data_IF_897953061130
#
_entry.id   IF_897953061130
#
_cell.length_a   1.000
_cell.length_b   1.000
_cell.length_c   1.000
_cell.angle_alpha   90.00
_cell.angle_beta   90.00
_cell.angle_gamma   90.00
#
_symmetry.space_group_name_H-M   'P 1'
#
loop_
_entity.id
_entity.type
_entity.pdbx_description
1 polymer ?
#
# COMPACT_ATOMS: atom_id res chain seq x y z
N UNK A 1 -0.46 -9.87 19.28
CA UNK A 1 0.05 -9.02 18.49
C UNK A 1 -0.50 -8.00 17.92
N UNK A 2 0.01 -7.33 17.40
CA UNK A 2 -0.59 -6.12 17.32
C UNK A 2 -0.61 -5.69 16.01
N UNK A 3 -1.75 -5.12 15.35
CA UNK A 3 -1.89 -4.78 13.62
C UNK A 3 -2.11 -3.33 13.54
N UNK A 4 -1.43 -2.95 12.16
CA UNK A 4 -1.78 -1.79 11.61
C UNK A 4 -2.54 -2.05 10.17
N UNK A 5 -3.70 -1.13 9.93
CA UNK A 5 -3.90 -1.24 8.85
C UNK A 5 -3.88 0.50 8.16
N UNK A 6 -3.07 0.33 7.28
CA UNK A 6 -2.35 1.91 6.79
C UNK A 6 -2.82 1.60 4.94
N UNK A 7 -3.42 3.25 4.80
CA UNK A 7 -3.61 3.71 3.21
C UNK A 7 -2.86 5.00 3.56
N UNK A 8 -2.49 5.46 2.16
CA UNK A 8 -2.29 6.71 1.52
C UNK A 8 -1.09 6.86 0.06
N UNK A 9 -1.41 7.57 -0.20
CA UNK A 9 -0.74 7.97 -1.17
C UNK A 9 0.76 8.47 -0.90
N UNK A 10 0.99 8.55 0.53
CA UNK A 10 2.11 8.91 0.84
C UNK A 10 2.45 8.76 2.28
N UNK A 11 3.25 7.67 2.99
CA UNK A 11 3.28 7.29 3.98
C UNK A 11 3.18 8.01 5.03
N UNK A 12 2.06 7.85 6.36
CA UNK A 12 1.33 8.46 6.91
C UNK A 12 3.00 8.41 7.95
N UNK A 13 2.91 10.31 8.58
CA UNK A 13 3.94 10.76 9.38
C UNK A 13 3.75 9.91 10.37
N UNK A 14 2.85 9.56 11.28
CA UNK A 14 2.56 8.98 12.41
C UNK A 14 3.21 7.32 12.41
N UNK A 15 3.03 6.47 11.08
CA UNK A 15 3.79 5.18 10.96
C UNK A 15 5.85 5.71 10.91
N UNK A 16 5.90 6.76 10.15
CA UNK A 16 6.94 6.60 10.68
C UNK A 16 7.82 7.11 11.67
N UNK A 17 6.84 7.81 12.50
CA UNK A 17 7.05 8.31 14.06
C UNK A 17 7.39 6.54 14.98
N UNK A 18 6.20 5.83 15.03
CA UNK A 18 6.07 4.38 15.26
C UNK A 18 6.90 3.53 15.02
N UNK A 19 7.65 3.38 13.60
CA UNK A 19 8.54 2.44 13.42
C UNK A 19 9.85 3.28 14.05
N UNK A 20 10.03 4.38 14.55
CA UNK A 20 11.19 4.76 15.23
C UNK A 20 11.48 4.80 16.63
N UNK A 21 10.60 5.38 17.39
CA UNK A 21 9.91 4.66 18.61
C UNK A 21 9.59 3.55 19.24
N UNK A 22 9.44 2.51 18.50
CA UNK A 22 8.73 1.37 19.09
C UNK A 22 8.87 0.23 18.40
N UNK A 23 9.34 -0.99 19.15
CA UNK A 23 9.48 -2.38 18.76
C UNK A 23 8.43 -2.57 17.52
N UNK A 24 8.67 -2.88 16.61
CA UNK A 24 7.47 -3.47 15.95
C UNK A 24 7.76 -5.02 15.65
N UNK A 25 8.73 -5.68 16.37
CA UNK A 25 9.01 -6.96 16.22
C UNK A 25 7.62 -7.95 16.25
N UNK A 26 6.66 -7.95 16.63
CA UNK A 26 5.58 -8.38 16.75
C UNK A 26 4.27 -7.50 15.99
N UNK A 27 4.47 -6.87 15.43
CA UNK A 27 3.56 -5.85 14.23
C UNK A 27 3.03 -6.21 12.95
N UNK A 28 1.69 -6.70 12.75
CA UNK A 28 1.52 -6.74 11.55
C UNK A 28 1.33 -5.45 10.86
N UNK A 29 1.52 -5.46 9.57
CA UNK A 29 1.00 -4.29 8.65
C UNK A 29 0.12 -4.64 7.22
N UNK A 30 -1.18 -3.88 7.39
CA UNK A 30 -1.95 -4.75 6.43
C UNK A 30 -1.82 -3.33 5.55
N UNK A 31 -1.15 -3.35 4.13
CA UNK A 31 -1.14 -2.41 3.44
C UNK A 31 -2.42 -1.88 2.02
N UNK A 32 -2.48 -1.37 2.32
CA UNK A 32 -4.17 -1.14 1.03
C UNK A 32 -3.24 -1.13 -0.44
N UNK A 33 -4.09 -1.50 -1.75
CA UNK A 33 -3.47 -1.67 -3.32
C UNK A 33 -4.78 -0.23 -4.01
N UNK A 34 -5.18 0.37 -3.26
CA UNK A 34 -5.88 1.67 -4.09
C UNK A 34 -5.20 2.48 -5.28
N UNK A 35 -3.67 2.73 -4.50
CA UNK A 35 -2.43 3.03 -5.52
C UNK A 35 -2.14 2.35 -6.51
N UNK A 36 -2.08 1.27 -6.31
CA UNK A 36 -1.34 0.44 -7.33
C UNK A 36 -0.99 0.85 -8.43
N UNK A 37 -0.40 0.64 -9.48
CA UNK A 37 -0.14 1.39 -10.92
C UNK A 37 0.91 0.37 -11.72
N UNK A 38 0.90 0.61 -12.77
CA UNK A 38 1.65 0.25 -14.11
C UNK A 38 3.21 0.97 -14.41
N UNK A 39 4.11 0.73 -14.61
CA UNK A 39 4.88 1.84 -15.41
C UNK A 39 5.43 0.46 -16.24
N UNK A 40 5.25 1.08 -17.59
CA UNK A 40 5.74 0.07 -18.53
C UNK A 40 5.26 -1.61 -18.56
N UNK A 41 3.88 -2.02 -17.85
CA UNK A 41 3.95 -2.96 -17.71
C UNK A 41 4.56 -3.54 -16.23
N UNK A 42 4.64 -3.50 -15.99
CA UNK A 42 5.24 -3.65 -14.57
C UNK A 42 4.21 -3.01 -13.45
N UNK A 43 4.02 -4.02 -12.66
CA UNK A 43 3.05 -3.71 -11.65
C UNK A 43 3.71 -3.21 -10.28
N UNK A 44 3.48 -1.90 -10.15
CA UNK A 44 4.11 -1.22 -8.77
C UNK A 44 2.88 -1.34 -7.13
N UNK A 45 3.07 -1.92 -6.44
CA UNK A 45 2.27 -2.29 -5.32
C UNK A 45 2.58 -1.03 -4.41
N UNK A 46 1.99 0.50 -4.70
CA UNK A 46 2.37 1.52 -3.55
C UNK A 46 2.59 1.52 -2.37
N UNK A 47 1.17 1.31 -1.52
CA UNK A 47 1.32 1.47 -0.06
C UNK A 47 1.91 0.37 0.37
N UNK A 48 2.57 -0.82 -0.10
CA UNK A 48 2.58 -2.15 0.41
C UNK A 48 4.17 -1.87 0.25
N UNK A 49 4.83 -1.70 -0.97
CA UNK A 49 6.55 -1.51 -1.20
C UNK A 49 6.69 -0.52 -0.42
N UNK A 50 5.84 0.55 -0.42
CA UNK A 50 6.28 1.96 0.49
C UNK A 50 6.84 1.72 2.12
N UNK A 51 5.72 0.51 2.39
CA UNK A 51 5.97 0.00 3.80
C UNK A 51 6.89 -0.87 3.72
N UNK A 52 7.46 -1.59 2.77
CA UNK A 52 8.79 -2.66 2.49
C UNK A 52 10.22 -1.57 3.26
N UNK A 53 10.10 -0.19 2.34
CA UNK A 53 11.12 0.44 2.01
C UNK A 53 11.72 1.35 3.20
N UNK A 54 10.37 1.84 3.97
CA UNK A 54 10.60 2.24 5.35
C UNK A 54 10.84 1.48 6.03
N UNK A 55 10.75 0.57 6.37
CA UNK A 55 10.99 -0.38 7.52
C UNK A 55 12.46 -1.34 6.97
N UNK A 56 13.13 -1.29 5.76
CA UNK A 56 14.42 -1.60 5.25
C UNK A 56 15.29 -0.74 5.69
N UNK A 57 16.31 -0.86 6.35
CA UNK A 57 17.35 0.08 6.93
C UNK A 57 18.46 -0.68 5.72
N UNK A 58 18.76 0.85 5.07
CA UNK A 58 19.84 0.59 4.19
C UNK A 58 19.65 0.75 3.30
N UNK A 59 18.13 0.83 2.37
CA UNK A 59 17.68 1.57 0.52
C UNK A 59 17.41 2.92 1.23
N UNK A 60 16.69 3.29 2.64
CA UNK A 60 16.91 4.99 2.81
C UNK A 60 18.20 5.36 2.43
N UNK A 61 17.78 6.46 1.66
CA UNK A 61 19.29 7.36 1.42
C UNK A 61 20.02 6.81 0.08
N UNK A 62 20.01 5.55 0.12
CA UNK A 62 20.64 4.95 -1.73
C UNK A 62 19.51 4.77 -3.04
N UNK A 63 18.29 5.24 -2.92
CA UNK A 63 17.28 4.69 -3.67
C UNK A 63 17.69 6.08 -4.31
N UNK A 64 17.24 6.27 -6.07
CA UNK A 64 17.50 6.68 -7.25
C UNK A 64 16.06 6.92 -8.03
N UNK A 65 16.51 7.50 -9.21
CA UNK A 65 15.48 7.49 -9.86
C UNK A 65 15.79 6.81 -11.54
N UNK A 66 16.91 6.37 -11.79
CA UNK A 66 17.95 5.90 -12.65
C UNK A 66 16.79 5.54 -14.17
N UNK A 67 16.08 4.69 -13.43
CA UNK A 67 15.09 3.55 -14.25
C UNK A 67 13.88 4.66 -15.12
N UNK A 68 13.77 5.37 -14.62
CA UNK A 68 12.65 6.40 -14.84
C UNK A 68 13.34 7.65 -15.71
N UNK A 69 14.15 7.87 -16.02
CA UNK A 69 14.73 8.91 -16.20
C UNK A 69 15.52 8.80 -17.92
N UNK A 70 15.38 6.93 -18.12
CA UNK A 70 15.94 6.41 -18.67
C UNK A 70 14.18 6.29 -19.71
N UNK A 71 13.87 5.63 -19.17
CA UNK A 71 12.14 5.11 -19.59
C UNK A 71 11.68 6.14 -20.18
N UNK A 72 11.65 7.89 -19.67
CA UNK A 72 11.39 8.87 -20.20
C UNK A 72 12.30 9.42 -21.36
N UNK A 73 13.25 9.38 -21.48
CA UNK A 73 14.18 9.18 -22.71
C UNK A 73 13.59 8.46 -23.45
N UNK A 74 13.45 7.16 -23.43
CA UNK A 74 12.83 6.77 -24.50
C UNK A 74 11.24 6.63 -25.10
N UNK A 75 10.51 7.38 -24.31
CA UNK A 75 9.19 8.48 -24.50
C UNK A 75 8.41 7.56 -23.68
N UNK A 76 8.24 6.76 -22.61
CA UNK A 76 7.68 6.21 -21.85
C UNK A 76 6.80 7.38 -21.23
N UNK A 77 5.38 7.33 -20.57
CA UNK A 77 5.04 8.21 -19.81
C UNK A 77 4.90 7.94 -18.40
N UNK A 78 5.44 8.24 -17.36
CA UNK A 78 5.71 8.34 -16.21
C UNK A 78 5.33 9.20 -15.29
N UNK A 79 3.79 9.26 -14.90
CA UNK A 79 3.21 10.23 -14.20
C UNK A 79 3.67 10.40 -12.58
N UNK A 80 3.86 8.71 -12.34
CA UNK A 80 4.06 8.76 -10.74
C UNK A 80 5.70 8.70 -10.87
N UNK A 81 6.48 9.59 -9.90
CA UNK A 81 7.73 9.68 -9.57
C UNK A 81 7.82 7.54 -8.97
N UNK A 82 8.86 7.34 -9.69
CA UNK A 82 8.82 5.86 -9.27
C UNK A 82 9.95 5.39 -9.16
N UNK A 83 10.84 4.97 -8.07
CA UNK A 83 12.57 4.79 -7.24
C UNK A 83 12.63 3.28 -8.22
N UNK A 84 14.23 3.29 -7.67
CA UNK A 84 14.79 2.06 -9.02
C UNK A 84 14.74 1.09 -7.68
N UNK A 85 14.33 1.20 -6.20
CA UNK A 85 14.11 0.39 -5.28
C UNK A 85 12.69 -0.06 -5.58
N UNK A 86 11.94 1.00 -6.00
CA UNK A 86 10.33 -0.01 -6.13
C UNK A 86 10.00 -0.72 -7.22
N UNK A 87 10.93 -0.14 -8.02
CA UNK A 87 11.08 -1.21 -9.65
C UNK A 87 11.99 -2.56 -9.63
N UNK A 88 12.57 -2.42 -8.87
CA UNK A 88 13.62 -3.82 -7.96
C UNK A 88 12.41 -4.45 -7.44
N UNK A 89 12.30 -4.08 -6.00
CA UNK A 89 10.58 -4.71 -5.48
C UNK A 89 9.71 -5.90 -6.63
N UNK A 90 8.86 -4.51 -7.56
CA UNK A 90 8.50 -5.12 -8.75
C UNK A 90 8.77 -6.34 -9.79
N UNK A 91 10.30 -5.90 -10.03
CA UNK A 91 10.73 -7.32 -10.55
C UNK A 91 10.88 -8.62 -10.03
N UNK A 92 11.66 -8.47 -8.92
CA UNK A 92 11.97 -9.07 -7.86
C UNK A 92 10.42 -10.22 -7.84
N UNK A 93 9.15 -8.90 -6.98
CA UNK A 93 7.86 -9.64 -7.27
C UNK A 93 7.17 -10.44 -8.46
N UNK A 94 7.68 -10.13 -9.39
CA UNK A 94 6.63 -10.45 -10.72
C UNK A 94 7.74 -12.01 -11.05
N UNK A 95 8.51 -11.90 -10.93
CA UNK A 95 9.45 -13.24 -11.17
C UNK A 95 9.23 -14.40 -9.54
N UNK A 96 8.56 -13.78 -9.01
CA UNK A 96 8.19 -14.90 -8.09
C UNK A 96 6.66 -15.50 -8.27
N UNK A 97 5.60 -14.47 -8.61
CA UNK A 97 4.35 -14.85 -9.18
C UNK A 97 4.59 -15.44 -10.49
N UNK A 98 5.19 -14.98 -11.46
CA UNK A 98 5.31 -16.56 -12.38
C UNK A 98 5.67 -17.74 -12.15
N UNK A 99 6.68 -17.90 -10.99
CA UNK A 99 6.81 -19.66 -10.34
C UNK A 99 5.34 -20.03 -9.52
N UNK A 100 4.33 -19.55 -9.63
CA UNK A 100 3.05 -19.80 -8.78
C UNK A 100 3.41 -19.57 -7.02
N UNK A 101 3.94 -18.38 -7.27
CA UNK A 101 4.39 -18.04 -5.52
C UNK A 101 3.09 -17.09 -5.00
N UNK A 102 2.03 -17.44 -4.20
CA UNK A 102 1.49 -16.40 -3.14
C UNK A 102 1.97 -15.02 -3.03
N UNK A 103 1.50 -13.92 -3.26
CA UNK A 103 1.60 -12.77 -3.10
C UNK A 103 2.12 -12.77 -1.68
N UNK A 104 1.18 -13.03 -0.29
CA UNK A 104 1.74 -13.19 0.99
C UNK A 104 2.72 -13.55 1.08
N UNK A 105 3.27 -14.77 0.39
CA UNK A 105 4.31 -15.54 0.97
C UNK A 105 5.68 -14.53 0.28
N UNK A 106 5.37 -13.79 -0.88
CA UNK A 106 6.60 -13.21 -1.44
C UNK A 106 6.80 -12.32 -0.73
N UNK A 107 5.59 -11.19 -0.03
CA UNK A 107 5.64 -10.61 1.03
C UNK A 107 6.77 -10.71 2.03
N UNK A 108 6.58 -11.72 2.51
CA UNK A 108 6.53 -12.43 3.36
C UNK A 108 8.54 -12.63 3.47
N UNK A 109 8.87 -13.09 2.25
CA UNK A 109 10.03 -13.65 1.43
C UNK A 109 11.13 -12.15 1.66
N UNK A 110 10.43 -11.04 0.75
CA UNK A 110 10.92 -9.71 1.27
C UNK A 110 11.32 -9.18 2.29
N UNK A 111 10.32 -9.28 3.09
CA UNK A 111 10.42 -8.67 4.71
C UNK A 111 11.73 -9.56 5.16
N UNK A 112 12.11 -10.95 5.26
CA UNK A 112 13.29 -11.40 5.60
C UNK A 112 14.40 -11.24 4.70
N UNK A 113 14.43 -11.34 3.54
CA UNK A 113 15.69 -10.41 2.75
C UNK A 113 16.37 -9.33 3.06
N UNK A 114 15.09 -8.07 3.65
CA UNK A 114 15.30 -7.13 3.81
C UNK A 114 15.35 -7.34 5.68
N UNK A 115 15.79 -8.29 6.12
CA UNK A 115 15.69 -8.10 8.00
C UNK A 115 14.82 -6.98 8.41
N UNK A 116 13.40 -6.94 7.67
CA UNK A 116 12.53 -6.27 8.21
C UNK A 116 11.29 -7.44 8.99
N UNK A 117 11.07 -7.21 10.71
CA UNK A 117 10.62 -7.88 11.38
C UNK A 117 8.95 -7.64 11.56
N UNK A 118 8.27 -6.40 11.02
CA UNK A 118 6.80 -6.38 10.57
C UNK A 118 6.55 -7.70 9.65
N UNK A 119 5.55 -7.83 9.73
CA UNK A 119 4.88 -9.11 8.67
C UNK A 119 3.69 -7.69 7.82
N UNK A 120 4.31 -7.48 7.10
CA UNK A 120 3.82 -6.73 5.34
C UNK A 120 3.07 -7.64 4.94
N UNK A 121 2.14 -7.53 5.26
CA UNK A 121 0.06 -7.93 4.23
C UNK A 121 -0.43 -7.16 3.71
N UNK A 122 -0.20 -7.75 1.97
CA UNK A 122 -0.86 -6.38 0.64
C UNK A 122 -2.44 -6.74 1.11
N UNK A 123 -3.49 -6.00 0.71
CA UNK A 123 -4.81 -6.16 1.12
C UNK A 123 -5.56 -7.25 0.23
N UNK A 124 -5.03 -7.25 -1.05
CA UNK A 124 -5.51 -8.24 -1.87
C UNK A 124 -5.09 -8.05 -3.34
N UNK A 125 -4.59 -9.72 -4.41
CA UNK A 125 -4.06 -9.10 -5.44
C UNK A 125 -5.13 -8.47 -6.84
N UNK A 126 -6.82 -8.42 -6.17
CA UNK A 126 -7.34 -8.53 -7.19
C UNK A 126 -7.54 -6.54 -7.59
N UNK A 127 -7.48 -6.59 -8.61
CA UNK A 127 -7.52 -4.82 -9.26
C UNK A 127 -8.40 -3.86 -8.51
N UNK A 128 -8.06 -2.70 -7.83
CA UNK A 128 -8.73 -1.67 -7.46
C UNK A 128 -8.42 -0.71 -7.68
N UNK A 129 -8.85 0.48 -8.31
CA UNK A 129 -8.49 1.48 -8.76
C UNK A 129 -9.64 2.53 -8.54
N UNK A 130 -8.64 3.70 -8.32
CA UNK A 130 -9.55 5.20 -8.07
C UNK A 130 -9.13 6.31 -9.02
N UNK A 131 -10.47 6.83 -9.60
CA UNK A 131 -10.49 7.61 -10.90
C UNK A 131 -10.57 8.97 -9.98
N UNK A 132 -9.81 10.34 -10.27
CA UNK A 132 -10.63 11.19 -9.91
C UNK A 132 -10.63 12.16 -10.84
N UNK A 133 -12.15 12.90 -11.28
CA UNK A 133 -12.60 13.46 -12.30
C UNK A 133 -12.54 14.72 -11.93
N UNK A 134 -11.80 16.01 -13.19
CA UNK A 134 -11.34 17.09 -12.92
C UNK A 134 -11.98 17.84 -13.93
N UNK A 135 -11.67 18.86 -14.22
CA UNK A 135 -12.08 20.02 -14.70
C UNK A 135 -11.05 19.78 -16.32
N UNK A 136 -9.87 18.98 -16.49
CA UNK A 136 -9.13 18.84 -17.16
C UNK A 136 -9.09 17.74 -17.68
N UNK A 137 -9.56 16.44 -17.30
CA UNK A 137 -9.79 14.89 -17.49
C UNK A 137 -9.82 14.04 -16.19
N UNK A 138 -9.43 12.95 -16.32
CA UNK A 138 -9.01 11.95 -15.59
C UNK A 138 -7.78 11.81 -14.91
N UNK A 139 -7.52 11.56 -13.73
CA UNK A 139 -6.05 11.47 -13.42
C UNK A 139 -6.23 10.04 -12.32
N UNK A 140 -5.22 9.58 -11.84
CA UNK A 140 -5.57 8.23 -10.76
C UNK A 140 -5.89 9.28 -9.14
N UNK A 141 -6.58 8.86 -8.19
CA UNK A 141 -6.28 9.65 -7.15
C UNK A 141 -5.20 9.36 -6.94
N UNK A 142 -3.71 8.70 -6.85
CA UNK A 142 -2.36 8.96 -6.39
C UNK A 142 -1.42 10.66 -7.15
N UNK A 143 -1.96 10.42 -8.39
CA UNK A 143 -1.70 11.48 -9.40
C UNK A 143 -2.13 12.48 -9.00
N UNK A 144 -3.39 13.15 -8.03
CA UNK A 144 -4.30 14.22 -7.75
C UNK A 144 -3.45 14.31 -6.51
N UNK A 145 -3.03 12.97 -5.52
CA UNK A 145 -2.42 13.39 -4.25
C UNK A 145 -1.00 14.06 -4.58
N UNK A 146 -0.15 13.44 -5.37
CA UNK A 146 1.22 14.09 -6.15
C UNK A 146 1.03 15.49 -6.21
N UNK A 147 -0.04 15.58 -7.42
CA UNK A 147 -0.07 16.66 -7.96
C UNK A 147 0.18 18.43 -6.97
N UNK A 148 -0.37 17.83 -5.77
CA UNK A 148 -0.42 18.74 -4.93
C UNK A 148 -1.87 19.40 -4.54
N UNK A 149 -2.82 18.73 -4.52
CA UNK A 149 -4.49 19.37 -4.21
C UNK A 149 -5.25 20.56 -4.97
N UNK A 150 -4.49 21.21 -5.50
CA UNK A 150 -4.57 22.58 -6.74
C UNK A 150 -6.10 22.20 -7.04
N UNK A 151 -6.49 20.59 -7.91
CA UNK A 151 -7.41 20.76 -8.88
C UNK A 151 -8.53 20.31 -8.37
N UNK A 152 -9.53 21.01 -8.94
CA UNK A 152 -10.97 20.83 -8.70
C UNK A 152 -11.33 19.46 -8.98
N UNK A 153 -12.03 18.57 -7.99
CA UNK A 153 -12.68 17.38 -7.98
C UNK A 153 -13.76 17.53 -8.41
N UNK A 154 -14.45 16.84 -9.59
CA UNK A 154 -16.05 16.62 -9.62
C UNK A 154 -16.48 15.75 -8.97
N UNK A 155 -15.61 14.33 -9.11
CA UNK A 155 -16.24 13.18 -8.62
C UNK A 155 -14.88 12.64 -8.52
N UNK A 156 -14.80 11.62 -7.63
CA UNK A 156 -14.16 9.71 -7.04
C UNK A 156 -14.97 8.84 -7.62
N UNK A 157 -14.60 7.85 -8.91
CA UNK A 157 -14.90 6.47 -8.93
C UNK A 157 -14.17 5.74 -8.35
N UNK A 158 -14.51 4.78 -7.62
CA UNK A 158 -13.75 3.34 -6.88
C UNK A 158 -14.52 2.74 -7.82
N UNK A 159 -13.19 1.30 -8.61
CA UNK A 159 -13.87 0.39 -9.45
C UNK A 159 -12.70 -0.78 -9.14
N UNK A 160 -13.40 -1.84 -8.75
CA UNK A 160 -13.09 -3.47 -8.12
C UNK A 160 -12.95 -3.45 -6.50
N UNK A 161 -13.62 -2.67 -6.03
CA UNK A 161 -13.93 -2.67 -4.27
C UNK A 161 -14.89 -3.68 -4.00
N UNK A 162 -15.72 -4.26 -4.79
CA UNK A 162 -17.34 -4.91 -4.77
C UNK A 162 -16.60 -6.22 -4.89
N UNK A 163 -15.58 -6.54 -5.84
CA UNK A 163 -15.29 -7.86 -5.91
C UNK A 163 -13.90 -7.96 -5.14
N UNK A 164 -12.77 -6.92 -4.50
CA UNK A 164 -11.67 -7.19 -3.50
C UNK A 164 -11.99 -8.53 -2.80
N UNK A 165 -11.20 -9.14 -2.64
CA UNK A 165 -11.12 -10.20 -1.37
C UNK A 165 -10.17 -10.25 -0.61
N UNK A 166 -9.75 -9.81 0.34
CA UNK A 166 -8.69 -10.20 1.58
C UNK A 166 -8.14 -11.27 1.25
N UNK A 167 -6.73 -11.37 1.48
CA UNK A 167 -6.18 -12.72 1.76
C UNK A 167 -6.60 -13.35 2.65
N UNK A 168 -6.96 -14.10 2.89
CA UNK A 168 -7.20 -15.42 4.70
C UNK A 168 -6.21 -14.95 5.50
N UNK A 169 -5.41 -14.52 5.25
CA UNK A 169 -4.22 -14.34 6.25
C UNK A 169 -4.70 -12.69 7.62
N UNK A 170 -5.02 -11.55 6.65
CA UNK A 170 -5.95 -10.56 7.16
C UNK A 170 -7.12 -11.04 8.28
N UNK A 171 -7.95 -11.78 7.47
CA UNK A 171 -8.79 -11.92 8.59
C UNK A 171 -8.59 -12.53 9.74
N UNK A 172 -7.79 -13.49 9.67
CA UNK A 172 -7.09 -14.14 10.96
C UNK A 172 -6.32 -13.05 11.80
N UNK A 173 -5.23 -12.36 10.78
CA UNK A 173 -4.39 -11.10 12.23
C UNK A 173 -5.57 -10.59 12.76
N UNK A 174 -6.79 -9.90 11.31
CA UNK A 174 -7.47 -8.51 12.34
C UNK A 174 -8.37 -9.30 14.07
N UNK A 175 -8.48 -10.77 13.90
CA UNK A 175 -9.24 -11.41 14.66
C UNK A 175 -8.95 -11.44 15.67
N UNK A 176 -6.86 -11.86 15.35
CA UNK A 176 -6.59 -11.93 16.64
C UNK A 176 -5.67 -10.98 16.97
N UNK A 177 -5.95 -10.15 16.72
CA UNK A 177 -4.99 -8.97 17.10
C UNK A 177 -5.26 -8.60 18.41
N UNK A 178 -4.41 -8.05 19.57
CA UNK A 178 -4.36 -7.36 20.73
C UNK A 178 -4.74 -6.11 20.49
N UNK A 179 -4.87 -5.38 19.31
CA UNK A 179 -4.91 -4.28 19.34
C UNK A 179 -5.22 -3.84 17.63
N UNK A 180 -5.86 -3.39 16.90
CA UNK A 180 -5.68 -2.80 16.08
C UNK A 180 -5.86 -1.36 15.78
N UNK A 181 -5.14 -0.95 14.92
CA UNK A 181 -4.48 0.69 14.43
C UNK A 181 -4.84 1.36 13.33
N UNK A 182 -5.84 2.01 12.59
CA UNK A 182 -6.25 2.22 11.54
C UNK A 182 -5.92 3.73 11.12
N UNK A 183 -4.55 3.46 10.17
CA UNK A 183 -4.30 5.19 9.76
C UNK A 183 -4.77 5.52 8.39
N UNK A 184 -5.67 6.23 8.00
CA UNK A 184 -5.69 6.49 7.11
C UNK A 184 -5.45 8.02 6.69
N UNK A 185 -4.64 7.96 5.89
CA UNK A 185 -3.81 9.79 5.28
C UNK A 185 -5.08 10.34 4.47
N UNK A 186 -6.05 9.61 4.11
CA UNK A 186 -7.40 10.65 3.58
C UNK A 186 -8.85 9.89 3.64
N UNK A 187 -9.54 10.10 3.92
CA UNK A 187 -10.85 9.69 3.55
C UNK A 187 -10.89 8.71 2.95
N UNK A 188 -10.54 8.85 1.13
CA UNK A 188 -11.06 7.73 0.39
C UNK A 188 -10.13 6.82 0.16
N UNK A 189 -8.88 6.67 0.45
CA UNK A 189 -7.63 5.88 0.25
C UNK A 189 -7.81 4.68 1.47
N UNK A 190 -8.52 4.95 2.67
CA UNK A 190 -9.22 3.67 3.24
C UNK A 190 -10.69 3.28 2.56
N UNK A 191 -11.25 3.37 2.31
CA UNK A 191 -12.64 3.17 1.81
C UNK A 191 -12.68 1.63 1.20
N UNK A 192 -11.22 1.24 0.29
CA UNK A 192 -11.29 -0.57 -0.13
C UNK A 192 -11.21 -1.26 1.20
N UNK A 193 -9.90 -1.05 2.21
CA UNK A 193 -9.91 -1.99 3.49
C UNK A 193 -11.68 -2.14 4.37
N UNK A 194 -12.58 -0.85 4.20
CA UNK A 194 -13.34 -0.55 5.33
C UNK A 194 -14.49 -0.79 4.64
N UNK A 195 -14.73 -0.65 3.31
CA UNK A 195 -16.02 -1.34 2.62
C UNK A 195 -16.18 -2.93 2.29
N UNK A 196 -14.82 -3.44 2.57
CA UNK A 196 -15.14 -5.32 2.24
C UNK A 196 -15.61 -5.68 3.50
N UNK A 197 -16.77 -6.48 2.96
CA UNK A 197 -17.44 -6.97 4.44
C UNK A 197 -16.73 -7.98 5.27
N UNK A 198 -15.93 -8.55 4.78
CA UNK A 198 -14.86 -9.83 5.53
C UNK A 198 -14.21 -9.33 6.38
N UNK A 199 -14.19 -7.64 5.93
CA UNK A 199 -12.80 -6.86 6.71
C UNK A 199 -13.93 -5.86 8.42
N UNK A 200 -15.42 -5.77 7.72
CA UNK A 200 -16.17 -5.30 8.71
C UNK A 200 -16.59 -6.08 9.83
N UNK A 201 -17.06 -7.01 9.34
CA UNK A 201 -17.22 -9.03 10.34
C UNK A 201 -16.15 -9.08 10.97
N UNK A 202 -14.95 -9.23 10.25
CA UNK A 202 -13.79 -9.70 11.54
C UNK A 202 -13.90 -8.31 12.54
N UNK A 203 -13.69 -7.10 11.91
CA UNK A 203 -13.54 -6.00 12.79
C UNK A 203 -14.43 -6.12 14.04
N UNK A 204 -15.73 -6.00 13.80
CA UNK A 204 -16.52 -6.31 15.02
C UNK A 204 -17.15 -7.48 15.45
N UNK A 205 -15.86 -8.30 15.44
CA UNK A 205 -15.80 -9.62 16.10
C UNK A 205 -14.28 -9.48 16.84
N UNK A 206 -13.81 -8.93 16.51
CA UNK A 206 -12.00 -8.49 16.85
C UNK A 206 -12.27 -8.36 18.55
N UNK A 207 -12.06 -9.13 19.56
CA UNK A 207 -12.09 -8.81 20.80
C UNK A 207 -11.23 -7.64 21.29
N UNK A 208 -10.03 -7.29 20.74
CA UNK A 208 -8.97 -6.33 20.65
C UNK A 208 -9.48 -4.81 20.43
N UNK A 209 -8.56 -3.90 20.89
CA UNK A 209 -9.05 -2.44 20.96
C UNK A 209 -8.82 -1.99 19.63
N UNK A 210 -9.68 -1.77 18.68
CA UNK A 210 -9.69 -1.12 17.90
C UNK A 210 -9.67 0.63 17.87
N UNK A 211 -8.51 1.35 16.86
CA UNK A 211 -8.41 2.56 17.08
C UNK A 211 -8.18 3.12 15.61
N UNK A 212 -8.70 4.01 15.38
CA UNK A 212 -8.91 5.11 14.25
C UNK A 212 -8.23 5.82 14.46
N UNK A 213 -6.86 6.75 13.34
CA UNK A 213 -7.14 8.31 13.25
C UNK A 213 -7.40 9.33 12.45
N UNK A 214 -7.91 10.03 12.96
CA UNK A 214 -8.76 11.09 12.19
C UNK A 214 -7.60 11.29 10.87
N UNK A 215 -7.68 11.50 9.56
CA UNK A 215 -6.89 11.82 8.47
C UNK A 215 -6.50 13.21 9.11
N UNK A 216 -5.49 14.01 8.65
CA UNK A 216 -5.12 15.49 8.88
C UNK A 216 -6.57 16.51 7.78
#
# INVERSE_FOLDING_TARGET
>A
MKTIIYSGAELPPILRVIVKVYSLSDVNIIANNIHDYNISGLKIMHEADNALLLLSKGIEGQDSFTCQEILEKLGAKVNIPTSDAKIALSIFREGRLKRSQNLVNIYRELSKKLQIKPNIIPFTDNKISATVKTGEGEISLLEYFLAKKDINVREVELEGIDKAKPFDQIVNTIKNSESVLIIPNDPVSIIPIMKNKDIQETLKKCEGQITAISPP
#
